data_IF_182831991584
#
_entry.id   IF_182831991584
#
_cell.length_a   1.000
_cell.length_b   1.000
_cell.length_c   1.000
_cell.angle_alpha   90.00
_cell.angle_beta   90.00
_cell.angle_gamma   90.00
#
_symmetry.space_group_name_H-M   'P 1'
#
loop_
_entity.id
_entity.type
_entity.pdbx_description
1 polymer ?
#
# COMPACT_ATOMS: atom_id res chain seq x y z
N UNK A 1 24.51 -25.87 5.50
CA UNK A 1 23.15 -25.27 6.62
C UNK A 1 22.05 -24.36 5.47
N UNK A 2 20.76 -25.24 5.91
CA UNK A 2 19.88 -24.56 4.74
C UNK A 2 19.52 -23.46 5.73
N UNK A 3 19.71 -22.24 4.41
CA UNK A 3 19.11 -20.96 4.99
C UNK A 3 17.90 -21.35 4.99
N UNK A 4 16.83 -21.31 6.21
CA UNK A 4 15.55 -21.15 5.58
C UNK A 4 15.09 -20.03 5.47
N UNK A 5 14.41 -20.05 4.37
CA UNK A 5 13.88 -19.26 3.97
C UNK A 5 12.78 -18.22 4.82
N UNK A 6 12.84 -16.86 4.96
CA UNK A 6 12.41 -16.14 6.18
C UNK A 6 10.92 -16.47 5.66
N UNK A 7 10.11 -17.06 5.61
CA UNK A 7 8.87 -17.40 5.30
C UNK A 7 7.89 -15.43 5.88
N UNK A 8 8.02 -14.95 5.01
CA UNK A 8 6.67 -13.04 5.16
C UNK A 8 5.52 -13.79 5.01
N UNK A 9 4.91 -13.06 6.28
CA UNK A 9 3.44 -12.84 6.03
C UNK A 9 3.15 -11.91 5.70
N UNK A 10 2.01 -11.66 4.70
CA UNK A 10 1.33 -10.72 4.07
C UNK A 10 0.85 -10.05 5.02
N UNK A 11 0.04 -10.97 6.06
CA UNK A 11 -0.80 -10.01 6.97
C UNK A 11 -1.03 -9.58 8.06
N UNK A 12 0.96 -9.47 8.78
CA UNK A 12 1.58 -9.37 9.35
C UNK A 12 1.82 -7.24 8.78
N UNK A 13 1.83 -6.84 7.56
CA UNK A 13 1.93 -5.84 6.82
C UNK A 13 0.46 -4.87 6.53
N UNK A 14 -0.60 -5.89 6.20
CA UNK A 14 -1.95 -5.02 6.02
C UNK A 14 -2.75 -5.46 7.19
N UNK A 15 -2.88 -6.13 7.85
CA UNK A 15 -3.98 -6.43 8.93
C UNK A 15 -3.38 -7.07 10.47
N UNK A 16 -2.06 -7.02 11.14
CA UNK A 16 -1.69 -7.87 11.81
C UNK A 16 -2.58 -7.85 12.91
N UNK A 17 -3.59 -7.25 13.53
CA UNK A 17 -4.88 -7.12 14.39
C UNK A 17 -6.12 -7.39 14.83
N UNK A 18 -6.53 -7.34 13.00
CA UNK A 18 -7.84 -7.59 13.11
C UNK A 18 -8.26 -5.78 11.25
N UNK A 19 -8.70 -5.08 12.01
CA UNK A 19 -9.30 -3.89 11.04
C UNK A 19 -8.29 -2.89 11.20
N UNK A 20 -7.80 -2.33 10.22
CA UNK A 20 -6.75 -1.22 10.01
C UNK A 20 -7.45 -0.38 9.75
N UNK A 21 -7.43 1.12 9.94
CA UNK A 21 -8.10 2.37 9.53
C UNK A 21 -7.07 3.60 8.90
N UNK A 22 -7.32 4.10 7.41
CA UNK A 22 -6.39 5.10 6.98
C UNK A 22 -7.70 5.96 6.63
N UNK A 23 -7.40 7.27 6.85
CA UNK A 23 -7.86 8.59 6.72
C UNK A 23 -7.06 8.80 5.31
N UNK A 24 -8.03 9.25 4.65
CA UNK A 24 -7.32 10.64 3.39
C UNK A 24 -8.35 11.65 3.59
N UNK A 25 -6.80 12.94 3.47
CA UNK A 25 -7.14 14.19 3.89
C UNK A 25 -7.88 14.72 2.84
N UNK A 26 -8.47 15.83 2.88
CA UNK A 26 -8.74 16.55 1.52
C UNK A 26 -8.04 17.66 1.10
N UNK A 27 -7.96 18.51 0.30
CA UNK A 27 -7.48 19.65 -0.41
C UNK A 27 -6.78 20.37 0.60
N UNK A 28 -7.79 20.31 1.97
CA UNK A 28 -7.49 21.64 2.86
C UNK A 28 -7.04 21.00 4.11
N UNK A 29 -6.73 19.80 4.07
CA UNK A 29 -6.29 18.85 5.38
C UNK A 29 -6.95 18.45 5.98
N UNK A 30 -8.73 18.24 5.74
CA UNK A 30 -9.64 17.68 6.67
C UNK A 30 -9.65 16.06 5.88
N UNK A 31 -10.06 15.36 7.06
CA UNK A 31 -10.68 14.12 6.68
C UNK A 31 -11.59 14.12 5.66
N UNK A 32 -11.43 13.32 4.72
CA UNK A 32 -12.59 13.10 3.16
C UNK A 32 -13.27 11.26 3.45
N UNK A 33 -12.04 10.67 3.48
CA UNK A 33 -12.53 9.15 3.49
C UNK A 33 -11.40 8.28 4.34
N UNK A 34 -12.01 7.18 5.16
CA UNK A 34 -11.75 6.16 5.57
C UNK A 34 -11.74 4.72 5.29
N UNK A 35 -10.46 4.39 4.87
CA UNK A 35 -10.17 3.18 4.14
C UNK A 35 -10.15 1.92 5.82
N UNK A 36 -10.60 0.97 5.06
CA UNK A 36 -10.79 -0.53 6.31
C UNK A 36 -10.31 -1.46 5.84
N UNK A 37 -9.54 -2.28 6.05
CA UNK A 37 -9.28 -3.39 5.69
C UNK A 37 -9.31 -4.56 6.55
N UNK A 38 -9.67 -5.83 5.83
CA UNK A 38 -10.11 -6.85 6.56
C UNK A 38 -9.52 -8.00 5.81
N UNK A 39 -9.75 -9.70 6.26
CA UNK A 39 -9.46 -11.09 5.53
C UNK A 39 -10.58 -11.82 5.67
N UNK A 40 -11.15 -12.16 4.61
CA UNK A 40 -12.07 -13.11 4.94
C UNK A 40 -11.02 -14.39 3.97
N UNK A 41 -11.62 -15.87 4.51
CA UNK A 41 -11.76 -16.81 4.00
C UNK A 41 -12.80 -17.31 3.61
N UNK A 42 -13.14 -17.75 2.41
CA UNK A 42 -14.32 -18.30 1.69
C UNK A 42 -13.88 -19.86 0.80
N UNK A 43 -14.60 -20.58 1.50
CA UNK A 43 -13.70 -22.32 0.82
C UNK A 43 -12.18 -22.05 1.12
N UNK A 44 -11.82 -22.11 -0.55
CA UNK A 44 -10.49 -22.45 -0.84
C UNK A 44 -9.98 -21.14 -1.08
N UNK A 45 -10.69 -19.99 -1.18
CA UNK A 45 -10.06 -18.77 -1.76
C UNK A 45 -9.87 -18.14 -0.31
N UNK A 46 -8.61 -16.92 -0.38
CA UNK A 46 -8.30 -16.00 0.71
C UNK A 46 -8.39 -14.14 -0.41
N UNK A 47 -9.55 -13.69 0.87
CA UNK A 47 -9.57 -12.61 -0.01
C UNK A 47 -9.42 -11.43 0.99
N UNK A 48 -8.85 -10.23 0.47
CA UNK A 48 -8.42 -8.46 1.26
C UNK A 48 -9.62 -8.10 0.90
N UNK A 49 -10.23 -7.48 1.41
CA UNK A 49 -11.29 -6.41 1.85
C UNK A 49 -10.75 -5.17 1.94
N UNK A 50 -11.29 -4.41 0.93
CA UNK A 50 -10.50 -3.05 1.08
C UNK A 50 -12.52 -2.09 1.34
N UNK A 51 -12.67 -1.58 2.51
CA UNK A 51 -14.14 -0.64 2.48
C UNK A 51 -13.66 0.49 2.75
N UNK A 52 -14.21 1.73 1.88
CA UNK A 52 -14.57 3.12 1.38
C UNK A 52 -15.18 3.92 2.13
N UNK A 53 -14.94 4.54 3.22
CA UNK A 53 -16.44 5.29 3.85
C UNK A 53 -15.70 6.75 3.54
N UNK A 54 -16.87 7.36 3.39
CA UNK A 54 -17.12 9.15 3.34
C UNK A 54 -17.80 10.25 3.99
N UNK A 55 -17.51 11.29 4.23
CA UNK A 55 -18.20 12.05 5.22
C UNK A 55 -18.80 11.19 6.77
N UNK A 56 -20.11 11.03 7.10
CA UNK A 56 -20.24 10.78 8.17
C UNK A 56 -20.78 9.44 8.47
N UNK A 57 -19.33 7.78 7.89
CA UNK A 57 -19.36 6.85 8.14
C UNK A 57 -20.42 5.80 6.92
N UNK A 58 -20.44 6.90 6.02
CA UNK A 58 -21.41 6.13 4.50
C UNK A 58 -20.54 5.36 3.65
N UNK A 59 -20.55 3.89 3.64
CA UNK A 59 -19.62 3.26 2.71
C UNK A 59 -19.99 3.57 1.02
N UNK A 60 -18.90 4.02 0.66
CA UNK A 60 -19.15 4.76 -1.25
C UNK A 60 -18.39 3.32 -1.58
N UNK A 61 -17.44 2.88 -1.62
CA UNK A 61 -16.88 1.45 -2.02
C UNK A 61 -16.51 0.06 -1.56
N UNK A 62 -16.93 -0.83 -1.82
CA UNK A 62 -16.31 -1.94 -1.53
C UNK A 62 -15.52 -2.50 -2.33
N UNK A 63 -14.19 -3.53 -2.06
CA UNK A 63 -13.37 -4.14 -2.77
C UNK A 63 -13.08 -5.28 -2.27
N UNK A 64 -13.29 -6.66 -2.87
CA UNK A 64 -13.03 -7.68 -2.86
C UNK A 64 -11.58 -8.36 -3.29
N UNK A 65 -10.78 -8.52 -2.99
CA UNK A 65 -9.38 -8.83 -3.88
C UNK A 65 -8.92 -10.46 -3.32
N UNK A 66 -9.35 -11.69 -4.59
CA UNK A 66 -9.30 -12.86 -4.04
C UNK A 66 -6.86 -12.86 -4.39
N UNK A 67 -6.50 -13.44 -3.49
CA UNK A 67 -5.04 -13.26 -3.14
C UNK A 67 -4.42 -14.66 -3.11
N UNK A 68 -3.52 -14.82 -3.89
CA UNK A 68 -2.96 -16.13 -3.12
C UNK A 68 -1.06 -15.38 -3.26
N UNK A 69 -0.38 -16.12 -2.79
CA UNK A 69 1.22 -15.50 -2.04
C UNK A 69 2.09 -16.55 -2.88
N UNK A 70 2.75 -16.08 -4.13
CA UNK A 70 4.20 -16.51 -4.82
C UNK A 70 5.10 -15.91 -4.62
N UNK A 71 6.12 -16.88 -4.63
CA UNK A 71 7.24 -16.63 -4.10
C UNK A 71 7.50 -15.62 -2.54
N UNK A 72 8.08 -13.90 -3.66
CA UNK A 72 8.26 -12.62 -2.51
C UNK A 72 6.76 -11.63 -3.12
N UNK A 73 5.52 -12.02 -3.74
CA UNK A 73 4.67 -11.39 -4.51
C UNK A 73 3.49 -11.97 -3.79
N UNK A 74 2.21 -11.01 -3.28
CA UNK A 74 1.09 -11.34 -2.91
C UNK A 74 0.05 -10.68 -3.73
N UNK A 75 -0.66 -12.01 -5.22
CA UNK A 75 -0.54 -11.48 -6.33
C UNK A 75 -2.77 -11.81 -5.89
N UNK A 76 -3.16 -10.63 -6.70
CA UNK A 76 -4.77 -10.63 -6.91
C UNK A 76 -4.92 -11.02 -8.34
N UNK A 77 -5.56 -11.84 -8.66
CA UNK A 77 -6.19 -12.32 -9.87
C UNK A 77 -7.80 -12.15 -10.11
N UNK A 78 -8.68 -11.39 -9.19
CA UNK A 78 -9.76 -11.39 -9.10
C UNK A 78 -9.91 -10.07 -8.56
N UNK A 79 -10.66 -8.98 -8.61
CA UNK A 79 -11.36 -7.72 -8.07
C UNK A 79 -12.76 -7.86 -8.00
N UNK A 80 -13.42 -7.99 -7.40
CA UNK A 80 -15.00 -7.64 -6.91
C UNK A 80 -14.90 -6.13 -6.65
N UNK A 81 -15.43 -5.36 -6.85
CA UNK A 81 -16.04 -3.66 -6.81
C UNK A 81 -17.39 -3.32 -6.74
N UNK A 82 -17.39 -3.23 -5.85
CA UNK A 82 -19.44 -2.57 -5.69
C UNK A 82 -18.72 -1.15 -4.91
N UNK A 83 -19.24 -0.16 -5.83
CA UNK A 83 -19.50 1.17 -5.80
C UNK A 83 -21.08 1.64 -5.94
N UNK A 84 -21.48 2.79 -4.68
CA UNK A 84 -22.73 2.94 -4.21
C UNK A 84 -23.33 3.55 -5.84
N UNK A 85 -22.88 4.19 -6.16
CA UNK A 85 -22.98 4.88 -7.91
C UNK A 85 -23.15 4.45 -8.71
N UNK A 86 -22.18 3.40 -9.18
CA UNK A 86 -21.93 3.28 -10.33
C UNK A 86 -22.67 1.41 -10.38
N UNK A 87 -22.86 0.72 -9.15
CA UNK A 87 -22.69 -0.70 -8.89
C UNK A 87 -22.17 -1.55 -8.87
N UNK A 88 -21.95 -2.70 -9.42
CA UNK A 88 -20.66 -3.69 -9.27
C UNK A 88 -19.87 -4.03 -10.07
N UNK A 89 -18.25 -4.03 -10.16
CA UNK A 89 -18.08 -4.49 -11.30
C UNK A 89 -16.66 -5.58 -11.07
N UNK A 90 -16.53 -6.41 -11.90
CA UNK A 90 -15.57 -7.74 -11.81
C UNK A 90 -14.32 -7.19 -12.83
N UNK A 91 -12.84 -7.36 -12.18
CA UNK A 91 -11.25 -6.83 -12.65
C UNK A 91 -11.44 -8.34 -12.72
N UNK A 92 -10.53 -8.59 -14.03
CA UNK A 92 -9.77 -10.14 -13.90
C UNK A 92 -8.43 -9.67 -14.09
N UNK A 93 -7.75 -8.63 -13.92
CA UNK A 93 -6.05 -8.37 -14.16
C UNK A 93 -5.84 -9.07 -12.55
N UNK A 94 -4.40 -9.29 -13.74
CA UNK A 94 -3.19 -9.95 -12.52
C UNK A 94 -2.51 -9.19 -11.92
N UNK A 95 -2.98 -7.83 -10.69
CA UNK A 95 -2.14 -7.24 -9.97
C UNK A 95 -1.56 -7.72 -8.41
N UNK A 96 -0.36 -6.94 -8.14
CA UNK A 96 0.17 -7.24 -7.67
C UNK A 96 0.32 -6.44 -6.27
N UNK A 97 -0.48 -6.87 -5.00
CA UNK A 97 -1.00 -6.36 -3.98
C UNK A 97 0.14 -5.74 -3.34
N UNK A 98 1.80 -6.54 -2.96
CA UNK A 98 2.37 -6.49 -2.31
C UNK A 98 3.24 -7.42 -2.77
N UNK A 99 4.56 -7.04 -2.66
CA UNK A 99 6.08 -7.12 -3.05
C UNK A 99 7.29 -7.25 -1.95
N UNK A 100 7.67 -8.73 -1.34
CA UNK A 100 8.97 -8.60 -0.70
C UNK A 100 9.94 -8.33 -1.25
N UNK A 101 10.67 -7.13 -1.19
CA UNK A 101 11.96 -7.13 -1.99
C UNK A 101 13.08 -8.14 -1.24
N UNK A 102 13.68 -8.58 -2.37
CA UNK A 102 14.96 -9.20 -1.55
C UNK A 102 15.96 -8.76 -0.91
N UNK A 103 17.03 -9.34 -0.40
CA UNK A 103 17.59 -8.39 0.88
C UNK A 103 18.61 -7.44 0.64
N UNK A 104 18.93 -7.22 -0.55
CA UNK A 104 19.97 -6.15 -0.60
C UNK A 104 19.40 -5.81 -2.33
N UNK A 105 18.10 -6.39 -2.43
CA UNK A 105 18.11 -5.43 -3.89
C UNK A 105 16.80 -5.24 -3.74
N UNK A 106 16.37 -4.07 -5.10
CA UNK A 106 14.94 -4.07 -5.51
C UNK A 106 13.86 -5.34 -5.96
N UNK A 107 12.94 -5.76 -5.65
CA UNK A 107 12.24 -6.39 -6.44
C UNK A 107 11.80 -4.89 -7.49
N UNK A 108 11.33 -5.67 -8.42
CA UNK A 108 10.96 -4.95 -10.07
C UNK A 108 10.28 -5.54 -10.66
N UNK A 109 8.91 -5.06 -11.13
CA UNK A 109 7.57 -5.94 -12.04
C UNK A 109 7.35 -4.45 -12.97
N UNK A 110 6.86 -4.87 -13.99
CA UNK A 110 5.42 -4.31 -14.74
C UNK A 110 4.29 -4.73 -14.38
N UNK A 111 3.49 -4.00 -14.47
CA UNK A 111 2.11 -4.13 -14.15
C UNK A 111 1.07 -3.34 -15.10
N UNK A 112 -0.24 -3.89 -15.50
CA UNK A 112 -1.41 -3.04 -16.52
C UNK A 112 -2.55 -2.95 -15.08
N UNK A 113 -2.75 -2.12 -14.94
CA UNK A 113 -3.93 -1.93 -14.31
C UNK A 113 -5.09 -1.11 -15.22
N UNK A 114 -6.15 -1.54 -15.74
CA UNK A 114 -7.27 -0.49 -16.34
C UNK A 114 -6.90 0.05 -17.45
N UNK A 115 -5.69 -0.65 -18.13
CA UNK A 115 -4.86 -0.32 -18.95
C UNK A 115 -3.74 0.79 -19.47
N UNK A 116 -3.43 1.39 -17.93
CA UNK A 116 -2.06 1.66 -17.62
C UNK A 116 -0.77 1.19 -17.62
N UNK A 117 -0.03 0.80 -17.92
CA UNK A 117 1.10 0.71 -17.54
C UNK A 117 2.14 1.47 -16.51
N UNK A 118 1.96 0.53 -15.48
CA UNK A 118 3.12 0.99 -14.39
C UNK A 118 4.16 0.36 -14.31
N UNK A 119 5.73 0.84 -14.09
CA UNK A 119 7.05 0.25 -13.51
C UNK A 119 6.87 0.55 -12.17
N UNK A 120 7.23 -0.84 -11.34
CA UNK A 120 6.81 -1.00 -10.03
C UNK A 120 8.39 -1.54 -9.49
N UNK A 121 8.36 -0.80 -7.98
CA UNK A 121 9.45 -1.42 -7.03
C UNK A 121 9.43 -1.98 -5.76
N UNK A 122 9.72 -2.69 -5.50
CA UNK A 122 9.56 -3.00 -3.68
C UNK A 122 11.02 -2.93 -3.40
N UNK A 123 11.42 -1.78 -2.15
CA UNK A 123 12.49 -1.96 -1.56
C UNK A 123 12.70 -1.79 0.10
N UNK A 124 13.60 -2.13 0.48
CA UNK A 124 13.50 -1.91 1.92
C UNK A 124 14.26 -0.98 2.42
N UNK A 125 13.79 0.30 3.32
CA UNK A 125 14.07 1.65 3.46
C UNK A 125 14.20 1.63 5.15
N UNK A 126 14.87 2.32 6.08
CA UNK A 126 14.77 2.57 6.87
C UNK A 126 13.78 3.74 7.30
N UNK A 127 12.95 4.13 8.49
CA UNK A 127 12.22 5.31 8.55
C UNK A 127 12.29 5.19 9.93
N UNK A 128 12.18 6.73 10.16
CA UNK A 128 11.45 7.78 11.41
C UNK A 128 10.46 7.79 11.50
N UNK A 129 9.30 7.31 12.13
CA UNK A 129 8.25 7.74 11.40
C UNK A 129 7.55 8.05 13.22
N UNK A 130 6.49 9.25 13.94
CA UNK A 130 5.62 9.02 14.92
C UNK A 130 4.42 8.49 14.74
N UNK A 131 4.14 7.83 15.44
CA UNK A 131 2.95 6.80 15.48
C UNK A 131 2.26 7.14 16.38
N UNK A 132 1.41 7.75 17.25
CA UNK A 132 0.95 7.94 18.42
C UNK A 132 1.48 8.56 19.77
N UNK A 133 2.32 9.75 18.76
CA UNK A 133 3.26 10.92 19.89
C UNK A 133 4.35 10.02 19.92
N UNK A 134 4.94 8.62 19.44
CA UNK A 134 5.79 8.02 19.87
C UNK A 134 6.47 8.13 18.36
N UNK A 135 7.82 8.29 18.86
CA UNK A 135 9.11 7.87 17.54
C UNK A 135 9.75 6.60 17.63
N UNK A 136 9.17 6.15 16.05
CA UNK A 136 10.05 4.90 15.85
C UNK A 136 10.86 4.64 15.00
N UNK A 137 11.73 4.28 14.92
CA UNK A 137 12.85 3.69 14.26
C UNK A 137 12.77 2.18 13.45
N UNK A 138 12.23 2.34 12.61
CA UNK A 138 11.75 1.20 11.92
C UNK A 138 12.22 0.98 10.54
N UNK A 139 12.33 -0.58 9.89
CA UNK A 139 12.55 -1.09 8.67
C UNK A 139 11.08 -0.90 8.04
N UNK A 140 10.98 -0.66 6.76
CA UNK A 140 9.53 -0.44 6.02
C UNK A 140 10.07 -1.30 4.84
N UNK A 141 8.86 -1.56 4.07
CA UNK A 141 9.01 -1.77 2.64
C UNK A 141 8.16 -0.72 1.88
N UNK A 142 9.05 0.23 0.92
CA UNK A 142 8.51 1.17 0.03
C UNK A 142 8.20 0.52 -1.37
N UNK A 143 6.98 0.52 -1.35
CA UNK A 143 6.58 0.09 -2.64
C UNK A 143 6.26 1.52 -3.91
N UNK A 144 6.78 1.35 -5.09
CA UNK A 144 6.44 2.54 -5.93
C UNK A 144 6.03 2.04 -6.76
N UNK A 145 4.66 2.85 -7.82
CA UNK A 145 4.10 2.45 -8.84
C UNK A 145 4.69 3.96 -9.99
N UNK A 146 4.71 4.11 -10.80
CA UNK A 146 5.74 4.82 -11.60
C UNK A 146 4.75 4.46 -13.14
N UNK A 147 4.30 5.68 -13.48
CA UNK A 147 3.29 5.72 -14.60
C UNK A 147 3.74 6.89 -15.72
N UNK A 148 4.30 6.98 -16.80
CA UNK A 148 4.41 8.29 -17.69
C UNK A 148 3.12 7.84 -18.67
N UNK A 149 2.05 9.08 -18.89
CA UNK A 149 1.28 9.25 -19.76
C UNK A 149 1.45 10.09 -20.52
N UNK A 150 0.66 10.50 -21.57
CA UNK A 150 0.14 11.69 -23.24
C UNK A 150 -1.14 12.03 -22.90
N UNK A 151 -1.24 13.56 -22.67
CA UNK A 151 -2.36 13.76 -22.78
C UNK A 151 -1.98 15.37 -23.60
N UNK A 152 -3.09 15.64 -24.89
CA UNK A 152 -2.60 16.66 -25.73
C UNK A 152 -1.18 16.97 -26.13
N UNK A 153 -0.53 15.97 -26.09
CA UNK A 153 0.89 15.83 -26.69
C UNK A 153 1.78 16.58 -25.50
N UNK A 154 1.31 16.66 -24.41
CA UNK A 154 2.36 16.45 -23.23
C UNK A 154 2.29 15.37 -22.52
N UNK A 155 3.95 15.34 -21.89
CA UNK A 155 4.39 13.97 -21.31
C UNK A 155 4.30 14.17 -19.85
N UNK A 156 2.87 13.40 -18.96
CA UNK A 156 2.78 13.76 -17.93
C UNK A 156 3.60 12.53 -17.19
N UNK A 157 3.88 12.36 -16.09
CA UNK A 157 4.15 11.46 -14.97
C UNK A 157 3.50 11.90 -13.74
N UNK A 158 3.09 10.32 -13.09
CA UNK A 158 2.55 10.05 -12.10
C UNK A 158 3.53 8.87 -11.33
N UNK A 159 3.53 8.95 -9.73
CA UNK A 159 4.26 8.28 -9.07
C UNK A 159 3.58 8.53 -7.41
N UNK A 160 3.15 6.67 -7.54
CA UNK A 160 2.73 6.34 -6.27
C UNK A 160 3.52 5.73 -5.27
N UNK A 161 3.98 6.34 -4.34
CA UNK A 161 4.72 5.57 -3.13
C UNK A 161 4.15 5.07 -1.64
N UNK A 162 4.24 4.04 -1.45
CA UNK A 162 3.70 3.76 -0.26
C UNK A 162 4.63 2.64 0.72
N UNK A 163 4.36 3.35 2.08
CA UNK A 163 5.57 2.51 3.04
C UNK A 163 4.58 1.67 4.39
N UNK A 164 5.46 0.16 3.99
CA UNK A 164 4.29 -0.51 4.45
C UNK A 164 5.40 -1.26 5.85
N UNK A 165 4.95 -1.34 7.22
CA UNK A 165 5.57 -1.66 7.99
C UNK A 165 4.61 -3.17 8.91
N UNK A 166 6.08 -4.00 9.38
CA UNK A 166 5.56 -5.32 10.00
C UNK A 166 4.74 -4.75 11.29
N UNK A 167 3.41 -5.25 11.56
CA UNK A 167 2.81 -4.70 13.13
C UNK A 167 1.84 -3.51 12.50
N UNK A 168 2.08 -2.27 12.20
CA UNK A 168 1.71 -1.22 11.43
C UNK A 168 0.88 -1.24 10.00
N UNK A 169 1.14 -1.72 9.44
CA UNK A 169 0.54 -2.05 8.27
C UNK A 169 0.91 -0.96 7.35
N UNK A 170 0.22 -0.27 6.30
CA UNK A 170 0.60 0.55 5.46
C UNK A 170 0.38 2.14 6.09
N UNK A 171 1.91 2.68 6.55
CA UNK A 171 1.59 3.76 7.02
C UNK A 171 1.13 4.86 6.10
N UNK A 172 1.24 5.76 4.96
CA UNK A 172 1.24 6.26 4.35
C UNK A 172 1.19 6.28 2.95
N UNK A 173 0.51 6.74 1.76
CA UNK A 173 0.77 6.63 0.52
C UNK A 173 0.93 7.96 0.32
N UNK A 174 1.91 8.46 -0.89
CA UNK A 174 2.44 9.76 -1.71
C UNK A 174 2.01 9.76 -3.16
N UNK A 175 1.22 10.50 -3.27
CA UNK A 175 1.18 10.74 -5.13
C UNK A 175 1.78 11.92 -5.45
N UNK A 176 2.80 11.71 -6.42
CA UNK A 176 3.49 12.76 -6.97
C UNK A 176 2.84 12.94 -8.31
N UNK A 177 2.14 13.96 -8.86
CA UNK A 177 1.69 14.32 -9.90
C UNK A 177 2.39 15.26 -10.70
N UNK A 178 3.63 15.02 -12.03
CA UNK A 178 4.16 16.35 -12.58
C UNK A 178 5.50 16.96 -11.18
N UNK A 179 5.84 16.10 -10.45
CA UNK A 179 6.38 16.46 -9.54
C UNK A 179 6.08 17.43 -8.47
N UNK A 180 4.47 17.67 -8.28
CA UNK A 180 3.50 17.82 -7.19
C UNK A 180 3.32 16.60 -6.14
N UNK A 181 4.15 16.54 -5.39
CA UNK A 181 4.02 15.29 -4.08
C UNK A 181 3.31 15.56 -2.97
N UNK A 182 1.95 14.42 -2.85
CA UNK A 182 1.12 14.84 -1.77
C UNK A 182 0.65 13.64 -1.10
N UNK A 183 0.43 13.82 0.17
CA UNK A 183 -0.45 12.59 0.89
C UNK A 183 -1.83 12.47 0.41
N UNK A 184 -2.17 11.06 -0.08
CA UNK A 184 -3.18 10.62 -0.70
C UNK A 184 -3.72 9.66 0.39
N UNK A 185 -3.20 9.12 1.20
CA UNK A 185 -3.60 8.13 2.54
C UNK A 185 -2.50 8.37 3.38
N UNK A 186 -2.96 8.14 5.01
CA UNK A 186 -2.38 8.03 5.70
C UNK A 186 -2.87 7.29 6.73
N UNK A 187 -2.02 6.60 7.89
CA UNK A 187 -2.65 5.55 8.86
C UNK A 187 -3.21 6.84 9.87
N UNK A 188 -4.05 6.70 10.55
CA UNK A 188 -4.63 7.72 11.10
C UNK A 188 -3.81 8.21 12.40
N UNK A 189 -3.56 7.66 13.55
CA UNK A 189 -2.24 7.68 14.44
C UNK A 189 -1.04 8.29 13.51
N UNK A 190 -0.54 8.09 12.34
CA UNK A 190 0.75 8.27 12.41
C UNK A 190 0.91 10.40 11.64
N UNK A 191 1.61 10.62 12.66
CA UNK A 191 2.29 12.25 12.78
C UNK A 191 3.51 12.85 11.81
N UNK A 192 4.05 11.87 11.32
CA UNK A 192 4.82 12.10 10.17
C UNK A 192 5.74 10.71 10.13
N UNK A 193 6.35 10.98 8.75
CA UNK A 193 7.36 10.35 8.36
C UNK A 193 8.41 10.42 7.33
N UNK A 194 10.05 9.91 8.33
CA UNK A 194 11.39 10.71 7.14
C UNK A 194 11.99 9.34 6.91
N UNK A 195 12.78 8.88 5.68
CA UNK A 195 13.47 8.07 5.36
C UNK A 195 15.12 8.18 5.91
N UNK A 196 15.51 7.46 6.25
CA UNK A 196 16.59 7.54 7.35
C UNK A 196 17.85 7.02 6.48
N UNK A 197 19.40 7.03 7.31
CA UNK A 197 20.13 6.37 6.73
C UNK A 197 19.93 4.80 7.26
N UNK A 198 20.81 3.60 6.75
CA UNK A 198 20.87 2.68 7.71
C UNK A 198 21.79 2.67 8.56
N UNK A 199 22.51 3.44 9.16
CA UNK A 199 24.06 4.26 9.69
C UNK A 199 23.22 5.16 11.17
N UNK A 200 22.05 5.76 10.61
CA UNK A 200 21.24 6.39 11.70
C UNK A 200 20.19 5.42 12.14
N UNK A 201 19.67 4.69 11.83
CA UNK A 201 18.78 3.63 12.32
C UNK A 201 19.66 2.53 12.82
N UNK A 202 20.66 1.86 12.56
CA UNK A 202 21.86 1.21 13.60
C UNK A 202 21.69 2.19 14.80
N UNK A 203 22.47 3.56 14.86
CA UNK A 203 22.88 4.40 16.55
C UNK A 203 21.56 4.16 17.25
N UNK A 204 20.39 4.31 16.56
CA UNK A 204 18.95 4.27 17.59
C UNK A 204 18.70 3.00 18.16
N UNK A 205 19.09 2.26 17.64
CA UNK A 205 18.71 1.00 18.41
C UNK A 205 19.62 0.13 19.29
N UNK A 206 20.77 1.15 19.67
CA UNK A 206 21.41 0.77 20.52
C UNK A 206 21.41 1.28 21.55
#
# INVERSE_FOLDING_TARGET
>A
MSVQAQKFNFEDYVYPFGCRTYASPDNKGNLWSVTQYSFESQAYDNYLVEEVYIGHGMMSAKSKYRYHTEENAVISDVQLRQNRLTGSTKYQDKLILFAFPEKDKPFKWTETDRGDKYQCTSEYVYINASIDHNSLFLKSIKMTRDNSYIVENEKHRFIETSYWVSNYGRLITFVDWDGTKKASSKLDVLDYIQEISEEEYNKMKK
#
